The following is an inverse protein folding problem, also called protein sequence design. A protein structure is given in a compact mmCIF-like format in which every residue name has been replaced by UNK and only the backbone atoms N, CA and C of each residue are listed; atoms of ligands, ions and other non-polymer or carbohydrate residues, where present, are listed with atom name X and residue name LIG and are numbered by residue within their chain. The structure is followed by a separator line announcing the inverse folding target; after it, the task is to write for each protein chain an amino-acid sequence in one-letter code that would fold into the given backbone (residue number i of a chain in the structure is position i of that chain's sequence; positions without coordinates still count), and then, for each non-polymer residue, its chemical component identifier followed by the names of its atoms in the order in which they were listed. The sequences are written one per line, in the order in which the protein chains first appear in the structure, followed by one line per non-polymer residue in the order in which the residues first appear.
data_IF_202312966655
#
_entry.id   IF_202312966655
#
_cell.length_a   1.000
_cell.length_b   1.000
_cell.length_c   1.000
_cell.angle_alpha   90.00
_cell.angle_beta   90.00
_cell.angle_gamma   90.00
#
_symmetry.space_group_name_H-M   'P 1'
#
loop_
_entity.id
_entity.type
_entity.pdbx_description
1 polymer ?
#
# COMPACT_ATOMS: atom_id res chain seq x y z
N UNK A 1 -17.69 -29.54 2.83
CA UNK A 1 -18.80 -29.20 4.04
C UNK A 1 -20.20 -29.53 3.46
N UNK A 2 -20.52 -29.04 2.42
CA UNK A 2 -21.93 -28.86 1.44
C UNK A 2 -22.42 -29.90 1.34
N UNK A 3 -21.63 -31.29 1.20
CA UNK A 3 -22.53 -32.75 0.75
C UNK A 3 -22.76 -33.17 1.87
N UNK A 4 -22.29 -32.39 2.68
CA UNK A 4 -22.97 -33.43 4.39
C UNK A 4 -24.31 -33.06 4.49
N UNK A 5 -24.29 -32.11 3.90
CA UNK A 5 -25.51 -30.97 4.53
C UNK A 5 -26.91 -30.89 3.46
N UNK A 6 -27.21 -31.81 2.64
CA UNK A 6 -27.74 -32.35 1.74
C UNK A 6 -28.07 -30.68 1.16
N UNK A 7 -27.08 -29.63 0.18
CA UNK A 7 -27.10 -28.61 0.16
C UNK A 7 -26.81 -28.31 -1.59
N UNK A 8 -27.23 -27.59 -2.09
CA UNK A 8 -27.07 -27.60 -3.59
C UNK A 8 -26.29 -26.55 -3.48
N UNK A 9 -24.85 -26.01 -4.50
CA UNK A 9 -23.73 -25.05 -4.53
C UNK A 9 -24.15 -24.85 -6.10
N UNK A 10 -24.81 -23.75 -6.58
CA UNK A 10 -24.11 -23.03 -7.92
C UNK A 10 -23.35 -21.94 -7.64
N UNK A 11 -22.31 -22.18 -8.76
CA UNK A 11 -21.68 -21.01 -9.44
C UNK A 11 -21.74 -20.46 -10.63
N UNK A 12 -22.11 -19.10 -10.14
CA UNK A 12 -21.97 -18.27 -11.22
C UNK A 12 -21.03 -17.47 -11.42
N UNK A 13 -20.66 -16.79 -12.48
CA UNK A 13 -19.41 -15.61 -12.80
C UNK A 13 -20.24 -15.17 -14.09
N UNK A 14 -19.38 -14.09 -13.81
CA UNK A 14 -20.18 -12.93 -15.04
C UNK A 14 -20.03 -13.34 -16.32
N UNK A 15 -19.25 -14.32 -16.98
CA UNK A 15 -19.36 -14.98 -18.39
C UNK A 15 -21.04 -15.84 -18.28
N UNK A 16 -21.34 -16.43 -17.47
CA UNK A 16 -22.90 -17.22 -17.31
C UNK A 16 -23.86 -15.98 -17.44
N UNK A 17 -23.64 -14.25 -17.70
CA UNK A 17 -24.59 -13.14 -17.71
C UNK A 17 -24.35 -12.82 -19.09
N UNK A 18 -25.32 -13.75 -20.18
CA UNK A 18 -25.24 -12.95 -21.37
C UNK A 18 -25.76 -11.66 -21.74
N UNK A 19 -26.51 -10.40 -20.67
CA UNK A 19 -26.84 -9.48 -21.13
C UNK A 19 -25.56 -8.63 -20.28
N UNK A 20 -24.73 -8.87 -20.30
CA UNK A 20 -23.05 -8.32 -19.74
C UNK A 20 -22.32 -7.73 -20.57
N UNK A 21 -22.10 -6.85 -21.10
CA UNK A 21 -21.35 -6.05 -22.13
C UNK A 21 -20.04 -6.56 -21.87
N UNK A 22 -18.72 -6.82 -22.74
CA UNK A 22 -17.97 -7.60 -22.86
C UNK A 22 -17.14 -6.18 -21.93
N UNK A 23 -17.07 -4.81 -22.63
CA UNK A 23 -16.35 -3.43 -21.96
C UNK A 23 -16.53 -3.49 -20.13
N UNK A 24 -18.11 -3.61 -20.29
CA UNK A 24 -18.18 -4.27 -18.96
C UNK A 24 -17.37 -4.97 -17.52
N UNK A 25 -16.99 -6.04 -18.19
CA UNK A 25 -16.50 -7.44 -17.92
C UNK A 25 -15.26 -7.23 -17.91
N UNK A 26 -15.02 -6.57 -18.79
CA UNK A 26 -13.23 -6.42 -19.01
C UNK A 26 -12.87 -4.77 -17.66
N UNK A 27 -13.46 -4.16 -17.74
CA UNK A 27 -13.59 -3.05 -16.47
C UNK A 27 -13.13 -4.11 -15.21
N UNK A 28 -14.41 -4.74 -14.72
CA UNK A 28 -14.54 -5.58 -13.23
C UNK A 28 -13.21 -6.47 -13.28
N UNK A 29 -12.87 -7.60 -14.38
CA UNK A 29 -11.74 -7.11 -14.22
C UNK A 29 -10.57 -6.88 -14.15
N UNK A 30 -10.65 -5.90 -14.70
CA UNK A 30 -8.64 -4.60 -14.81
C UNK A 30 -8.92 -4.69 -12.64
N UNK A 31 -10.20 -4.17 -12.04
CA UNK A 31 -10.30 -3.93 -10.96
C UNK A 31 -9.84 -4.62 -9.66
N UNK A 32 -9.49 -6.12 -10.09
CA UNK A 32 -9.27 -6.80 -9.10
C UNK A 32 -8.05 -7.88 -9.40
N UNK A 33 -6.91 -8.35 -9.04
CA UNK A 33 -5.95 -8.68 -8.56
C UNK A 33 -5.70 -10.05 -7.91
N UNK A 34 -4.40 -10.89 -7.95
CA UNK A 34 -4.59 -12.16 -7.19
C UNK A 34 -5.52 -12.69 -6.10
N UNK A 35 -5.92 -12.69 -4.93
CA UNK A 35 -7.03 -13.32 -4.18
C UNK A 35 -8.28 -12.65 -4.66
N UNK A 36 -8.54 -11.43 -4.88
CA UNK A 36 -9.57 -10.28 -4.77
C UNK A 36 -10.05 -11.09 -6.33
N UNK A 37 -9.38 -11.65 -7.61
CA UNK A 37 -9.73 -11.69 -8.68
C UNK A 37 -9.89 -13.14 -8.47
N UNK A 38 -9.32 -13.66 -7.94
CA UNK A 38 -10.28 -15.10 -7.76
C UNK A 38 -11.64 -15.21 -7.08
N UNK A 39 -11.56 -14.73 -6.13
CA UNK A 39 -13.33 -14.48 -5.63
C UNK A 39 -14.08 -13.61 -6.05
N UNK A 40 -13.80 -12.35 -6.50
CA UNK A 40 -15.00 -11.33 -6.82
C UNK A 40 -15.19 -11.66 -8.15
N UNK A 41 -14.02 -11.80 -9.03
CA UNK A 41 -14.28 -12.61 -10.49
C UNK A 41 -14.45 -13.82 -11.03
N UNK A 42 -13.76 -14.75 -10.12
CA UNK A 42 -13.80 -16.22 -10.47
C UNK A 42 -14.90 -16.65 -9.09
N UNK A 43 -15.68 -16.06 -8.23
CA UNK A 43 -16.62 -16.69 -7.31
C UNK A 43 -15.67 -17.86 -6.31
N UNK A 44 -14.54 -18.08 -6.55
CA UNK A 44 -13.83 -18.96 -6.03
C UNK A 44 -13.80 -18.72 -4.47
N UNK A 45 -13.63 -19.88 -3.88
CA UNK A 45 -13.71 -19.88 -2.25
C UNK A 45 -12.36 -20.16 -1.87
N UNK A 46 -11.03 -19.08 -1.71
CA UNK A 46 -10.33 -19.30 -1.95
C UNK A 46 -9.63 -18.79 -0.33
N UNK A 47 -8.02 -19.21 0.34
CA UNK A 47 -8.15 -18.46 1.39
C UNK A 47 -6.73 -17.27 0.44
N UNK A 48 -6.62 -16.60 1.59
CA UNK A 48 -5.50 -15.69 1.76
C UNK A 48 -4.28 -16.13 1.82
N UNK A 49 -3.48 -16.41 1.07
CA UNK A 49 -2.38 -17.37 1.84
C UNK A 49 -0.84 -16.61 1.23
N UNK A 50 0.32 -17.06 1.85
CA UNK A 50 1.33 -15.99 1.25
C UNK A 50 2.02 -15.02 1.32
N UNK A 51 2.68 -13.81 0.62
CA UNK A 51 2.67 -12.89 0.10
C UNK A 51 1.66 -12.08 -0.12
N UNK A 52 1.36 -10.97 0.30
CA UNK A 52 0.25 -10.31 -0.16
C UNK A 52 0.58 -10.00 -1.42
N UNK A 53 1.62 -8.79 -2.16
CA UNK A 53 1.90 -7.97 -2.97
C UNK A 53 2.61 -9.13 -4.21
N UNK A 54 2.05 -10.23 -4.61
CA UNK A 54 2.71 -11.65 -5.51
C UNK A 54 3.52 -11.24 -7.06
N UNK A 55 2.62 -9.76 -7.57
CA UNK A 55 3.06 -8.64 -8.55
C UNK A 55 4.07 -8.14 -8.54
N UNK A 56 4.37 -8.01 -7.53
CA UNK A 56 6.11 -7.26 -6.75
C UNK A 56 6.81 -8.25 -7.18
N UNK A 57 7.60 -7.47 -7.82
CA UNK A 57 8.99 -8.28 -8.87
C UNK A 57 10.10 -7.77 -8.84
N UNK A 58 11.49 -8.35 -9.39
CA UNK A 58 12.41 -6.99 -9.73
C UNK A 58 12.03 -6.51 -10.57
N UNK A 59 11.49 -6.68 -11.55
CA UNK A 59 10.71 -5.55 -12.73
C UNK A 59 10.06 -4.35 -12.33
N UNK A 60 9.56 -4.56 -11.30
CA UNK A 60 8.70 -3.13 -10.21
C UNK A 60 10.16 -1.98 -9.92
N UNK A 61 11.06 -2.86 -9.20
CA UNK A 61 12.45 -2.14 -9.01
C UNK A 61 12.57 -1.88 -10.29
N UNK A 62 13.55 0.04 -9.90
CA UNK A 62 13.43 0.49 -11.24
C UNK A 62 14.80 1.23 -10.63
N UNK A 63 16.08 1.93 -11.65
CA UNK A 63 17.10 2.71 -11.08
C UNK A 63 16.86 3.69 -10.39
N UNK A 64 17.20 4.08 -9.45
CA UNK A 64 17.10 5.84 -9.05
C UNK A 64 18.17 6.96 -10.12
N UNK A 65 17.12 7.23 -11.33
CA UNK A 65 17.55 8.07 -11.75
C UNK A 65 16.92 8.97 -12.22
N UNK A 66 16.93 10.27 -12.64
CA UNK A 66 16.80 11.64 -12.26
C UNK A 66 15.44 11.48 -13.84
N UNK A 67 13.84 12.38 -13.28
CA UNK A 67 13.18 12.13 -14.03
C UNK A 67 12.13 13.21 -13.70
N UNK A 68 11.08 13.64 -15.20
CA UNK A 68 10.32 14.92 -15.08
C UNK A 68 9.31 14.64 -14.36
N UNK A 69 8.87 14.42 -13.00
CA UNK A 69 7.74 14.21 -12.01
C UNK A 69 6.86 15.32 -12.16
N UNK A 70 5.93 15.47 -12.42
CA UNK A 70 4.75 16.59 -12.46
C UNK A 70 4.26 16.62 -11.42
N UNK A 71 4.19 15.90 -10.54
CA UNK A 71 3.55 15.63 -8.77
C UNK A 71 4.46 14.78 -7.97
N UNK A 72 4.67 15.65 -6.40
CA UNK A 72 5.25 14.93 -5.31
C UNK A 72 4.00 14.53 -4.14
N UNK A 73 4.27 13.55 -3.86
CA UNK A 73 3.74 13.36 -2.52
C UNK A 73 4.36 12.38 -1.74
N UNK A 74 3.84 12.47 -0.29
CA UNK A 74 4.68 11.83 1.22
C UNK A 74 3.64 11.08 1.23
N UNK A 75 3.77 9.92 1.82
CA UNK A 75 2.86 8.94 2.55
C UNK A 75 3.55 8.97 3.61
N UNK A 76 3.21 8.28 4.75
CA UNK A 76 3.71 8.63 6.34
C UNK A 76 2.95 7.46 7.40
N UNK A 77 3.40 6.51 7.61
CA UNK A 77 3.14 5.70 8.87
C UNK A 77 4.12 6.56 9.88
N UNK A 78 3.10 6.69 10.91
CA UNK A 78 3.61 7.50 12.17
C UNK A 78 3.63 6.83 13.29
N UNK A 79 4.59 5.84 14.26
CA UNK A 79 4.78 5.34 15.45
C UNK A 79 5.65 5.73 15.93
N UNK A 80 5.25 5.91 17.26
CA UNK A 80 5.83 6.68 18.61
C UNK A 80 6.97 4.77 19.04
N UNK A 81 6.21 4.14 19.33
CA UNK A 81 6.82 3.09 19.56
C UNK A 81 7.69 2.06 18.45
N UNK A 82 6.49 2.16 17.70
CA UNK A 82 6.61 1.20 16.28
C UNK A 82 7.71 2.29 15.21
N UNK A 83 8.27 1.37 14.39
CA UNK A 83 8.81 2.60 13.51
C UNK A 83 8.07 3.47 12.48
N UNK A 84 8.52 4.39 12.23
CA UNK A 84 7.72 5.73 11.45
C UNK A 84 8.40 5.12 10.09
N UNK A 85 7.75 5.10 9.23
CA UNK A 85 7.93 5.22 7.35
C UNK A 85 7.31 6.27 6.73
N UNK A 86 7.78 6.90 6.03
CA UNK A 86 7.81 8.25 5.49
C UNK A 86 8.36 7.93 3.63
N UNK A 87 7.61 7.68 2.65
CA UNK A 87 7.84 7.29 1.21
C UNK A 87 7.37 8.52 0.50
N UNK A 88 8.55 9.06 -0.25
CA UNK A 88 8.36 10.09 -1.12
C UNK A 88 8.04 9.34 -2.59
N UNK A 89 6.62 9.94 -2.98
CA UNK A 89 6.00 9.39 -4.35
C UNK A 89 6.23 10.69 -5.35
N UNK A 90 7.17 10.38 -6.54
CA UNK A 90 6.79 11.23 -7.71
C UNK A 90 5.75 11.01 -8.83
N UNK A 91 4.74 11.44 -9.69
CA UNK A 91 4.50 11.15 -10.94
C UNK A 91 4.88 11.66 -12.03
N UNK A 92 5.12 10.58 -13.26
CA UNK A 92 5.52 10.56 -13.90
C UNK A 92 4.96 10.09 -14.96
N UNK A 93 4.57 10.87 -16.74
CA UNK A 93 3.72 9.82 -17.27
C UNK A 93 2.31 9.22 -16.67
N UNK A 94 1.69 8.97 -15.50
CA UNK A 94 0.76 8.41 -15.39
C UNK A 94 1.30 7.08 -14.52
N UNK A 95 2.66 6.98 -14.16
CA UNK A 95 3.33 6.20 -13.17
C UNK A 95 3.77 7.09 -12.19
N UNK A 96 3.38 6.48 -11.05
CA UNK A 96 4.28 6.44 -9.68
C UNK A 96 5.30 5.62 -9.11
N UNK A 97 6.56 6.77 -8.89
CA UNK A 97 7.52 6.18 -8.69
C UNK A 97 7.60 6.50 -7.31
N UNK A 98 8.12 5.21 -6.28
CA UNK A 98 8.60 5.48 -4.84
C UNK A 98 9.75 6.06 -5.42
N UNK A 99 10.19 7.45 -4.92
CA UNK A 99 11.48 8.59 -5.01
C UNK A 99 12.57 8.05 -4.32
N UNK A 100 12.38 8.10 -3.20
CA UNK A 100 12.92 7.79 -1.85
C UNK A 100 12.22 7.50 -0.86
N UNK A 101 12.72 6.89 0.64
CA UNK A 101 12.44 6.45 1.76
C UNK A 101 13.20 6.82 3.03
N UNK A 102 12.01 7.02 4.16
CA UNK A 102 12.89 7.58 5.14
C UNK A 102 12.10 6.69 6.42
N UNK A 103 13.16 5.69 7.08
CA UNK A 103 12.61 4.78 7.72
C UNK A 103 13.45 4.49 9.15
N UNK A 104 12.86 5.16 10.35
CA UNK A 104 13.06 4.87 11.67
C UNK A 104 12.65 4.17 12.95
N UNK A 105 13.25 3.14 13.28
CA UNK A 105 12.68 1.62 14.34
C UNK A 105 13.50 2.38 15.70
N UNK A 106 12.65 3.27 17.01
CA UNK A 106 13.36 3.01 18.20
C UNK A 106 13.96 2.57 18.76
N UNK A 107 13.36 0.90 18.04
CA UNK A 107 13.88 -0.13 18.64
C UNK A 107 15.20 -0.91 18.80
N UNK A 108 15.40 -0.87 17.04
CA UNK A 108 16.79 -0.69 16.48
C UNK A 108 17.32 0.26 16.78
N UNK A 109 17.31 1.61 16.67
CA UNK A 109 18.49 2.38 17.23
C UNK A 109 18.49 2.75 18.23
N UNK A 110 17.30 2.14 19.65
CA UNK A 110 17.75 2.42 20.74
C UNK A 110 17.32 4.12 21.54
N UNK A 111 16.45 5.10 20.09
CA UNK A 111 16.49 5.92 20.22
C UNK A 111 15.32 6.54 19.61
N UNK A 112 14.33 7.28 20.58
CA UNK A 112 12.59 7.81 19.99
C UNK A 112 13.40 8.91 19.60
N UNK A 113 12.65 9.48 18.41
CA UNK A 113 12.18 10.62 17.96
C UNK A 113 10.83 11.34 18.42
N UNK A 114 11.29 12.85 18.84
CA UNK A 114 10.54 13.96 18.94
C UNK A 114 9.51 13.79 17.89
N UNK A 115 7.94 14.77 17.80
CA UNK A 115 7.66 15.31 16.28
C UNK A 115 8.44 16.16 15.79
N UNK A 116 9.13 17.04 16.95
CA UNK A 116 10.04 18.11 15.97
C UNK A 116 10.92 17.49 14.96
N UNK A 117 11.67 16.25 15.77
CA UNK A 117 13.18 15.44 14.55
C UNK A 117 12.33 14.73 13.56
N UNK A 118 11.31 14.51 13.58
CA UNK A 118 10.46 13.74 12.45
C UNK A 118 10.37 14.83 11.44
N UNK A 119 9.61 15.99 12.15
CA UNK A 119 9.53 17.22 10.89
C UNK A 119 10.71 17.79 10.40
N UNK A 120 11.97 17.48 11.04
CA UNK A 120 13.39 17.86 10.34
C UNK A 120 13.38 16.77 9.49
N UNK A 121 13.01 15.18 9.56
CA UNK A 121 13.71 14.51 8.92
C UNK A 121 12.42 14.30 7.48
N UNK A 122 11.38 14.78 7.57
CA UNK A 122 10.39 15.20 6.37
C UNK A 122 10.98 16.18 5.86
N UNK A 123 11.50 17.21 5.96
CA UNK A 123 12.26 17.97 5.33
C UNK A 123 13.15 17.43 4.58
N UNK A 124 14.30 17.45 5.58
CA UNK A 124 15.14 16.48 5.07
C UNK A 124 14.67 15.41 3.42
N UNK A 125 13.93 14.43 4.23
CA UNK A 125 13.51 13.98 2.40
C UNK A 125 13.02 14.30 1.38
N UNK A 126 12.26 15.59 1.45
CA UNK A 126 11.95 16.23 0.55
C UNK A 126 12.95 17.26 0.15
N UNK A 127 13.59 17.89 0.97
CA UNK A 127 14.41 18.76 -0.38
C UNK A 127 13.89 19.96 -0.39
N UNK A 128 13.86 20.55 -1.62
CA UNK A 128 13.54 21.60 -2.24
C UNK A 128 12.46 21.09 -3.21
N UNK A 129 11.89 19.68 -3.41
CA UNK A 129 10.94 19.06 -3.93
C UNK A 129 9.50 19.84 -3.85
N UNK A 130 8.68 20.34 -4.89
CA UNK A 130 7.80 21.06 -4.57
C UNK A 130 6.51 19.87 -4.30
N UNK A 131 6.65 19.07 -2.85
CA UNK A 131 6.08 18.46 -2.32
C UNK A 131 5.07 19.19 -1.35
N UNK A 132 3.77 18.84 -1.39
CA UNK A 132 2.76 19.58 -1.01
C UNK A 132 1.61 19.28 -0.22
N UNK A 133 1.73 17.73 0.19
CA UNK A 133 0.50 17.46 0.46
C UNK A 133 1.35 15.90 1.26
N UNK A 134 1.36 15.73 2.14
CA UNK A 134 1.76 14.55 3.33
C UNK A 134 0.06 13.79 3.69
N UNK A 135 -0.01 12.89 3.18
CA UNK A 135 -0.84 11.36 3.42
C UNK A 135 -0.42 10.59 5.00
N UNK A 136 -1.45 11.14 6.24
CA UNK A 136 -0.99 11.09 6.97
C UNK A 136 -1.85 10.03 8.07
N UNK A 137 -1.94 8.65 8.82
CA UNK A 137 -2.87 8.27 9.53
C UNK A 137 -3.57 9.21 10.54
N UNK A 138 -4.59 9.94 10.49
CA UNK A 138 -5.32 10.50 11.44
C UNK A 138 -5.24 10.23 13.15
N UNK A 139 -4.59 9.32 13.47
CA UNK A 139 -4.33 8.57 14.73
C UNK A 139 -2.83 9.92 15.12
N UNK A 140 -2.26 10.35 14.29
CA UNK A 140 -1.00 10.88 14.72
C UNK A 140 -1.41 12.37 15.09
N UNK A 141 -2.08 12.99 15.12
CA UNK A 141 -2.75 13.47 15.93
C UNK A 141 -1.57 15.11 16.56
N UNK A 142 -0.67 14.73 16.94
CA UNK A 142 0.54 15.67 17.80
C UNK A 142 1.23 16.13 16.43
N UNK A 143 1.55 15.18 15.93
CA UNK A 143 2.71 15.43 14.55
C UNK A 143 1.72 16.31 13.36
N UNK A 144 0.73 15.78 13.24
CA UNK A 144 -0.13 16.50 12.15
C UNK A 144 -0.85 18.09 12.81
N UNK A 145 -0.93 18.42 14.21
CA UNK A 145 -0.99 19.92 14.57
C UNK A 145 0.38 20.46 14.32
N UNK A 146 1.69 19.51 14.38
CA UNK A 146 3.14 20.31 14.22
C UNK A 146 3.03 21.00 13.02
N UNK A 147 2.57 19.67 11.78
CA UNK A 147 2.86 19.69 10.44
C UNK A 147 2.01 21.12 9.96
N UNK A 148 0.80 21.21 10.11
CA UNK A 148 -0.35 22.02 10.13
C UNK A 148 0.14 23.85 10.56
N UNK A 149 0.85 23.58 11.57
CA UNK A 149 1.43 24.92 12.53
C UNK A 149 2.64 25.47 11.09
N UNK A 150 3.40 24.57 10.67
CA UNK A 150 3.85 24.89 9.83
C UNK A 150 3.77 25.50 8.24
N UNK A 151 2.67 25.33 7.85
CA UNK A 151 2.13 25.90 6.56
C UNK A 151 2.78 25.45 5.73
N UNK A 152 3.73 24.48 5.57
CA UNK A 152 4.46 23.81 4.38
C UNK A 152 3.88 22.78 3.70
N UNK A 153 3.46 21.99 4.25
CA UNK A 153 2.55 20.90 3.79
C UNK A 153 0.58 20.71 4.06
N UNK A 154 0.04 20.42 2.94
CA UNK A 154 -0.74 20.00 3.34
C UNK A 154 -1.26 18.67 3.64
N UNK A 155 -1.80 18.50 4.81
CA UNK A 155 -2.33 16.98 5.59
C UNK A 155 -3.55 16.22 5.16
N UNK A 156 -3.72 15.54 4.45
CA UNK A 156 -4.63 14.61 4.46
C UNK A 156 -4.54 13.59 5.14
N UNK A 157 -5.91 12.90 5.64
CA UNK A 157 -5.80 11.54 6.21
C UNK A 157 -6.11 10.61 5.34
N UNK A 158 -5.19 9.48 5.63
CA UNK A 158 -5.14 8.23 5.09
C UNK A 158 -6.37 7.73 5.07
N UNK A 159 -7.03 6.73 4.37
CA UNK A 159 -7.74 5.72 4.57
C UNK A 159 -7.51 4.79 5.41
N UNK A 160 -7.86 4.38 6.13
CA UNK A 160 -7.36 3.08 7.20
C UNK A 160 -8.40 1.85 7.17
N UNK A 161 -8.80 1.34 5.86
CA UNK A 161 -9.15 0.36 5.53
C UNK A 161 -8.36 -0.27 4.46
N UNK A 162 -6.96 -1.41 5.38
CA UNK A 162 -6.22 -2.33 4.67
C UNK A 162 -6.71 -3.25 3.47
N UNK A 163 -7.71 -3.51 3.48
CA UNK A 163 -8.12 -4.46 2.65
C UNK A 163 -8.38 -4.03 1.23
N UNK A 164 -8.73 -2.75 1.21
CA UNK A 164 -9.00 -1.58 0.14
C UNK A 164 -7.66 -1.21 -0.17
N UNK A 165 -6.75 -0.90 0.51
CA UNK A 165 -5.56 -0.37 0.45
C UNK A 165 -4.98 -1.50 -0.32
N UNK A 166 -4.83 -2.80 0.00
CA UNK A 166 -3.95 -3.73 -0.19
C UNK A 166 -4.65 -4.20 -1.73
N UNK A 167 -5.49 -4.44 -2.00
CA UNK A 167 -6.49 -4.61 -3.53
C UNK A 167 -6.11 -3.37 -4.50
N UNK A 168 -6.20 -2.58 -3.89
CA UNK A 168 -6.01 -1.53 -4.89
C UNK A 168 -3.82 -1.01 -5.15
N UNK A 169 -3.13 -1.04 -4.09
CA UNK A 169 -1.96 -1.76 -4.61
C UNK A 169 -1.78 -2.90 -5.10
N UNK A 170 -2.49 -3.63 -4.82
CA UNK A 170 -1.59 -5.23 -5.69
C UNK A 170 -1.66 -4.73 -7.10
N UNK A 171 -3.06 -3.62 -7.79
CA UNK A 171 -3.85 -3.71 -9.26
C UNK A 171 -2.69 -2.95 -9.80
N UNK A 172 -2.30 -2.00 -8.87
CA UNK A 172 -1.55 -0.44 -9.62
C UNK A 172 -0.17 -1.45 -9.97
N UNK A 173 0.18 -1.76 -9.22
CA UNK A 173 1.63 -3.20 -9.05
C UNK A 173 1.61 -3.75 -10.35
N UNK A 174 0.43 -4.51 -10.39
CA UNK A 174 -0.22 -5.60 -11.69
C UNK A 174 -0.10 -4.48 -12.55
N UNK A 175 -0.43 -3.34 -12.95
CA UNK A 175 -0.40 -2.59 -14.37
C UNK A 175 0.31 -2.07 -14.56
N UNK A 176 1.61 -1.75 -13.97
CA UNK A 176 3.13 -1.37 -13.76
C UNK A 176 2.82 0.44 -13.47
N UNK A 177 2.25 0.42 -13.08
CA UNK A 177 1.60 2.15 -12.26
C UNK A 177 2.30 2.74 -11.00
N UNK A 178 2.63 1.47 -10.40
CA UNK A 178 3.84 1.52 -9.56
C UNK A 178 5.09 0.95 -9.70
N UNK A 179 5.75 1.49 -9.18
CA UNK A 179 7.84 1.46 -9.41
C UNK A 179 8.32 1.78 -8.18
N UNK A 180 9.18 1.36 -7.67
CA UNK A 180 10.12 1.66 -6.62
C UNK A 180 11.80 1.99 -7.40
N UNK A 181 12.05 2.72 -6.48
CA UNK A 181 13.35 2.95 -6.99
C UNK A 181 14.32 2.00 -5.79
N UNK A 182 15.17 1.71 -6.63
CA UNK A 182 16.51 0.36 -5.95
C UNK A 182 16.98 1.18 -4.70
N UNK A 183 16.76 2.65 -4.58
CA UNK A 183 17.39 3.32 -3.05
C UNK A 183 16.55 2.98 -1.97
N UNK A 184 15.36 2.61 -2.35
CA UNK A 184 14.52 2.40 -1.09
C UNK A 184 14.12 1.00 -0.77
N UNK A 185 15.36 0.57 -0.06
CA UNK A 185 15.44 -0.66 0.49
C UNK A 185 14.94 -1.39 1.86
N UNK A 186 14.04 -0.90 2.16
CA UNK A 186 13.20 -1.15 3.26
C UNK A 186 11.85 -1.40 2.68
N UNK A 187 11.18 -0.35 2.05
CA UNK A 187 10.10 -1.12 1.39
C UNK A 187 10.22 -1.90 0.45
N UNK A 188 10.96 -2.45 -0.14
CA UNK A 188 11.60 -3.88 -1.18
C UNK A 188 11.54 -4.66 -0.34
N UNK A 189 12.15 -4.28 0.74
CA UNK A 189 12.11 -5.59 2.16
C UNK A 189 10.82 -6.00 2.33
N UNK A 190 10.02 -5.20 3.04
CA UNK A 190 9.07 -5.12 3.25
C UNK A 190 7.74 -5.96 2.45
N UNK A 191 7.44 -5.14 0.62
CA UNK A 191 6.96 -6.08 -0.10
C UNK A 191 7.29 -7.37 -0.35
N UNK A 192 8.59 -7.95 -0.07
CA UNK A 192 8.45 -9.86 0.47
C UNK A 192 8.39 -10.21 0.98
N UNK A 193 8.43 -9.45 2.33
CA UNK A 193 8.09 -10.29 3.73
C UNK A 193 6.34 -10.09 4.14
N UNK A 194 5.53 -8.85 3.83
CA UNK A 194 4.31 -8.89 3.99
C UNK A 194 3.38 -9.82 3.67
N UNK A 195 2.81 -10.49 4.43
CA UNK A 195 2.09 -11.76 4.29
C UNK A 195 0.66 -11.88 5.13
N UNK A 196 -0.07 -12.66 4.87
CA UNK A 196 -1.24 -13.21 4.98
C UNK A 196 -1.40 -14.26 6.07
N UNK A 197 -1.87 -13.89 7.08
CA UNK A 197 -1.87 -14.72 8.40
C UNK A 197 -2.52 -15.98 8.11
N UNK A 198 -2.27 -17.02 7.93
CA UNK A 198 -2.55 -18.36 7.81
C UNK A 198 -3.60 -18.72 8.75
N UNK A 199 -4.28 -18.51 9.96
CA UNK A 199 -5.21 -18.97 10.46
C UNK A 199 -5.98 -17.67 11.11
N UNK A 200 -6.85 -17.51 9.95
CA UNK A 200 -7.93 -16.34 11.21
C UNK A 200 -8.85 -16.91 11.71
N UNK A 201 -9.34 -16.78 13.66
CA UNK A 201 -10.22 -17.08 13.74
C UNK A 201 -11.78 -17.31 13.33
N UNK A 202 -12.09 -15.86 12.62
CA UNK A 202 -13.09 -15.61 11.76
C UNK A 202 -13.31 -16.01 10.71
N UNK A 203 -12.48 -16.35 9.82
CA UNK A 203 -12.25 -16.44 8.28
C UNK A 203 -12.19 -15.54 7.70
N UNK A 204 -11.24 -14.25 8.27
CA UNK A 204 -11.25 -13.14 7.74
C UNK A 204 -9.69 -12.83 7.40
N UNK A 205 -9.37 -12.45 5.97
CA UNK A 205 -8.41 -12.10 5.99
C UNK A 205 -7.94 -10.92 6.56
N UNK A 206 -6.04 -11.30 7.75
CA UNK A 206 -5.70 -10.01 7.73
C UNK A 206 -4.03 -10.03 7.45
N UNK A 207 -3.36 -8.98 7.33
CA UNK A 207 -1.84 -9.15 7.31
C UNK A 207 -1.31 -9.37 7.98
N UNK A 208 -0.07 -9.85 8.72
CA UNK A 208 0.57 -9.94 9.39
C UNK A 208 1.39 -8.85 9.94
N UNK A 209 0.61 -8.56 11.38
CA UNK A 209 1.47 -6.69 11.84
C UNK A 209 3.03 -7.03 11.95
N UNK A 210 4.01 -7.64 11.01
CA UNK A 210 5.01 -7.40 11.10
C UNK A 210 6.03 -6.90 10.29
N UNK A 211 6.85 -5.88 10.01
CA UNK A 211 7.17 -5.57 8.44
C UNK A 211 6.20 -4.80 7.52
N UNK A 212 5.74 -3.98 8.27
CA UNK A 212 4.59 -3.89 7.70
C UNK A 212 4.75 -2.23 7.63
N UNK A 213 5.14 -1.26 7.76
CA UNK A 213 5.36 -0.05 8.37
C UNK A 213 5.38 0.94 6.76
N UNK A 214 6.52 0.13 5.65
CA UNK A 214 6.24 0.94 4.49
C UNK A 214 4.78 0.95 3.79
N UNK A 215 4.79 -0.58 3.94
CA UNK A 215 3.52 -1.15 3.53
C UNK A 215 1.97 -0.10 4.06
N UNK A 216 1.64 0.36 5.03
CA UNK A 216 0.82 0.84 6.03
C UNK A 216 0.77 2.62 5.57
N UNK A 217 2.24 3.01 4.99
CA UNK A 217 2.55 4.53 4.55
C UNK A 217 1.68 4.74 3.42
#
# INVERSE_FOLDING_TARGET
KHKEKNALRLHFTMDDNLALDASIKARYESMYSGVFYQRYIKGLWVLAEGVIYQAFTKESIVPTVPRDYSKYIVSMDYGIQNPTAMLLFGLCDGVWYQVDEFYHSGRETGQQKTDEEYYQDLCELVGDLPVRELIIDPSASSFIALVRKSNRFKVRKANNDVLDGIQHTSTIIQERKLLVNDCCTRTIQEYGLYSWQEKTSNGQDKPIKENDHAMDA
#
